data_IF_771862922128
#
_entry.id   IF_771862922128
#
_cell.length_a   1.000
_cell.length_b   1.000
_cell.length_c   1.000
_cell.angle_alpha   90.00
_cell.angle_beta   90.00
_cell.angle_gamma   90.00
#
_symmetry.space_group_name_H-M   'P 1'
#
loop_
_entity.id
_entity.type
_entity.pdbx_description
1 polymer ?
#
# COMPACT_ATOMS: atom_id res chain seq x y z
N UNK A 1 7.66 -13.15 20.61
CA UNK A 1 8.28 -14.61 20.36
C UNK A 1 8.91 -14.99 19.75
N UNK A 2 10.08 -16.00 19.40
CA UNK A 2 11.23 -15.86 18.76
C UNK A 2 10.98 -15.86 17.09
N UNK A 3 10.30 -15.32 16.50
CA UNK A 3 10.28 -15.16 14.88
C UNK A 3 10.50 -14.07 14.28
N UNK A 4 11.27 -14.42 13.08
CA UNK A 4 11.70 -13.41 12.15
C UNK A 4 10.73 -12.32 11.62
N UNK A 5 10.77 -11.37 11.89
CA UNK A 5 9.76 -10.67 11.12
C UNK A 5 9.98 -9.45 9.96
N UNK A 6 9.63 -10.46 8.99
CA UNK A 6 9.69 -9.10 7.03
C UNK A 6 8.54 -8.49 7.30
N UNK A 7 8.42 -7.37 6.90
CA UNK A 7 7.37 -6.19 6.34
C UNK A 7 7.58 -5.76 5.01
N UNK A 8 6.05 -6.39 4.07
CA UNK A 8 6.25 -5.90 3.14
C UNK A 8 5.33 -4.51 2.76
N UNK A 9 5.95 -3.76 1.92
CA UNK A 9 5.64 -2.58 0.91
C UNK A 9 4.68 -3.11 0.22
N UNK A 10 4.49 -3.61 -0.84
CA UNK A 10 3.93 -3.91 -1.49
C UNK A 10 3.47 -5.21 -2.00
N UNK A 11 3.07 -6.08 -2.82
CA UNK A 11 2.10 -7.02 -2.96
C UNK A 11 3.20 -8.04 -3.68
N UNK A 12 3.95 -7.20 -4.31
CA UNK A 12 5.60 -7.78 -4.80
C UNK A 12 6.36 -7.98 -4.13
N UNK A 13 6.68 -7.35 -2.91
CA UNK A 13 7.37 -7.31 -1.46
C UNK A 13 6.80 -8.77 -0.88
N UNK A 14 5.67 -8.74 -0.65
CA UNK A 14 4.55 -10.03 0.04
C UNK A 14 4.96 -11.45 -1.35
N UNK A 15 4.72 -11.10 -1.83
CA UNK A 15 5.61 -12.85 -2.72
C UNK A 15 6.78 -12.57 -2.56
N UNK A 16 7.15 -12.08 -3.10
CA UNK A 16 8.75 -12.14 -2.60
C UNK A 16 9.56 -12.52 -1.62
N UNK A 17 9.40 -12.10 -0.82
CA UNK A 17 9.38 -12.27 1.08
C UNK A 17 9.14 -13.57 1.17
N UNK A 18 7.54 -14.01 0.82
CA UNK A 18 7.62 -15.31 1.25
C UNK A 18 7.91 -16.59 0.57
N UNK A 19 8.60 -16.39 -0.80
CA UNK A 19 9.44 -17.37 -1.01
C UNK A 19 10.90 -17.06 -0.36
N UNK A 20 11.64 -16.49 0.05
CA UNK A 20 12.75 -16.19 0.45
C UNK A 20 13.09 -16.43 2.17
N UNK A 21 11.63 -16.43 2.84
CA UNK A 21 10.87 -17.14 4.40
C UNK A 21 11.51 -18.40 4.30
N UNK A 22 11.19 -19.12 3.75
CA UNK A 22 11.83 -20.92 3.73
C UNK A 22 13.15 -20.61 3.75
N UNK A 23 13.91 -20.45 3.04
CA UNK A 23 15.46 -20.47 3.00
C UNK A 23 15.70 -20.21 3.70
N UNK A 24 15.30 -18.72 4.40
CA UNK A 24 15.49 -17.84 5.85
C UNK A 24 15.59 -19.04 6.83
N UNK A 25 14.09 -19.05 6.74
CA UNK A 25 13.82 -20.29 8.23
C UNK A 25 14.39 -21.41 8.10
N UNK A 26 14.70 -22.01 7.61
CA UNK A 26 15.51 -23.68 7.28
C UNK A 26 16.96 -23.09 6.91
N UNK A 27 17.69 -22.59 6.80
CA UNK A 27 19.02 -22.44 6.62
C UNK A 27 19.14 -22.93 8.79
N UNK A 28 20.85 -23.60 8.20
CA UNK A 28 21.14 -24.17 9.58
C UNK A 28 22.06 -23.03 10.31
N UNK A 29 21.83 -22.39 10.31
CA UNK A 29 22.73 -21.44 11.34
C UNK A 29 21.40 -20.72 12.00
N UNK A 30 20.19 -20.43 11.32
CA UNK A 30 18.67 -19.72 12.02
C UNK A 30 18.08 -21.15 12.12
N UNK A 31 17.14 -21.49 11.86
CA UNK A 31 16.09 -22.85 12.13
C UNK A 31 15.25 -22.12 12.68
N UNK A 32 14.63 -20.83 12.86
CA UNK A 32 13.97 -20.04 13.60
C UNK A 32 12.62 -19.29 12.82
N UNK A 33 11.29 -19.69 12.66
CA UNK A 33 10.35 -19.28 12.39
C UNK A 33 9.92 -17.64 11.70
N UNK A 34 9.65 -17.48 10.24
CA UNK A 34 9.67 -16.35 9.82
C UNK A 34 8.23 -15.76 9.45
N UNK A 35 7.67 -14.64 9.87
CA UNK A 35 6.27 -13.93 9.46
C UNK A 35 6.83 -13.41 8.79
N UNK A 36 5.74 -13.15 7.84
CA UNK A 36 5.77 -12.29 6.34
C UNK A 36 4.63 -11.17 6.51
N UNK A 37 4.60 -10.11 7.02
CA UNK A 37 3.86 -9.58 7.75
C UNK A 37 3.79 -8.18 6.58
N UNK A 38 2.23 -7.87 6.01
CA UNK A 38 1.65 -6.62 5.26
C UNK A 38 1.11 -5.78 5.56
N UNK A 39 0.19 -4.60 5.12
CA UNK A 39 -0.86 -4.18 5.89
C UNK A 39 -1.99 -4.94 4.93
N UNK A 40 -2.97 -4.73 6.37
CA UNK A 40 -4.15 -5.08 6.15
C UNK A 40 -5.09 -4.18 5.62
N UNK A 41 -5.93 -4.51 4.08
CA UNK A 41 -6.30 -3.75 3.00
C UNK A 41 -5.42 -3.10 2.08
N UNK A 42 -4.97 -2.40 2.79
CA UNK A 42 -3.70 -1.69 1.23
C UNK A 42 -2.72 -2.70 0.99
N UNK A 43 -1.94 -3.75 1.48
CA UNK A 43 -1.43 -4.48 0.63
C UNK A 43 -2.31 -5.43 0.53
N UNK A 44 -3.20 -6.59 1.00
CA UNK A 44 -3.74 -7.17 1.38
C UNK A 44 -5.09 -7.61 0.04
N UNK A 45 -5.30 -6.79 -0.24
CA UNK A 45 -6.94 -6.14 -0.80
C UNK A 45 -6.47 -5.42 -2.21
N UNK A 46 -5.14 -4.54 -2.15
CA UNK A 46 -4.75 -3.76 -3.44
C UNK A 46 -4.56 -5.21 -4.61
N UNK A 47 -5.04 -4.98 -5.79
CA UNK A 47 -4.74 -5.59 -6.84
C UNK A 47 -3.56 -4.69 -7.57
N UNK A 48 -2.66 -5.62 -7.91
CA UNK A 48 -1.19 -4.33 -8.41
C UNK A 48 -0.40 -5.71 -9.33
N UNK A 49 0.45 -4.48 -9.92
CA UNK A 49 1.10 -5.82 -11.10
C UNK A 49 2.59 -6.57 -10.23
N UNK A 50 2.51 -7.89 -10.41
CA UNK A 50 3.49 -8.49 -9.63
C UNK A 50 3.84 -9.57 -10.83
N UNK A 51 5.55 -9.52 -10.61
CA UNK A 51 6.23 -10.24 -11.43
C UNK A 51 6.58 -11.83 -10.61
N UNK A 52 5.42 -12.66 -10.80
CA UNK A 52 5.50 -14.02 -10.32
C UNK A 52 6.64 -14.84 -11.23
N UNK A 53 7.66 -15.83 -10.64
CA UNK A 53 8.62 -16.66 -11.02
C UNK A 53 7.42 -17.93 -11.22
N UNK A 54 8.03 -18.65 -12.52
CA UNK A 54 7.47 -20.31 -12.77
C UNK A 54 7.61 -21.04 -11.59
N UNK A 55 7.03 -22.02 -11.20
CA UNK A 55 6.83 -23.08 -10.47
C UNK A 55 8.21 -23.76 -10.52
N UNK A 56 9.26 -23.93 -11.54
CA UNK A 56 10.39 -25.03 -11.28
C UNK A 56 11.36 -23.71 -10.93
N UNK A 57 11.11 -22.32 -11.15
CA UNK A 57 12.45 -21.24 -10.66
C UNK A 57 11.92 -21.16 -9.28
N UNK A 58 11.47 -21.21 -8.75
CA UNK A 58 10.61 -21.05 -7.32
C UNK A 58 11.30 -22.49 -6.55
N UNK A 59 10.72 -23.88 -7.02
CA UNK A 59 11.30 -24.82 -6.49
C UNK A 59 13.15 -24.94 -6.68
N UNK A 60 13.67 -24.68 -7.62
CA UNK A 60 14.96 -24.37 -7.49
C UNK A 60 15.66 -23.71 -6.95
N UNK A 61 14.76 -22.43 -6.40
CA UNK A 61 15.53 -21.45 -5.33
C UNK A 61 15.03 -21.74 -3.95
N UNK A 62 14.42 -22.50 -3.80
CA UNK A 62 13.85 -23.10 -2.58
C UNK A 62 14.33 -24.32 -1.85
N UNK A 63 14.49 -25.04 -2.98
CA UNK A 63 14.97 -26.59 -2.23
C UNK A 63 14.55 -27.24 -1.95
N UNK A 64 14.89 -28.55 -1.41
CA UNK A 64 14.21 -29.43 -0.68
C UNK A 64 14.34 -29.26 1.05
N UNK A 65 13.14 -29.62 1.48
CA UNK A 65 13.05 -29.15 3.04
C UNK A 65 14.07 -30.46 3.78
N UNK A 66 15.25 -30.64 4.55
CA UNK A 66 15.98 -31.67 4.97
C UNK A 66 15.63 -31.13 6.54
N UNK A 67 14.83 -31.87 7.25
CA UNK A 67 14.24 -31.95 8.49
C UNK A 67 15.95 -32.09 9.35
N UNK A 68 16.32 -31.42 10.30
CA UNK A 68 17.84 -31.73 11.30
C UNK A 68 17.21 -33.04 12.00
N UNK A 69 16.03 -33.24 12.33
CA UNK A 69 15.41 -34.26 13.23
C UNK A 69 13.72 -34.78 12.40
N UNK A 70 13.73 -35.95 11.54
CA UNK A 70 12.60 -36.50 11.71
C UNK A 70 11.96 -37.13 12.29
N UNK A 71 10.75 -35.96 13.11
CA UNK A 71 9.88 -36.49 14.23
C UNK A 71 9.04 -37.61 14.01
N UNK A 72 8.90 -37.60 12.94
CA UNK A 72 7.90 -38.99 12.32
C UNK A 72 8.92 -40.57 12.31
N UNK A 73 10.09 -40.30 12.15
CA UNK A 73 11.03 -41.88 12.23
C UNK A 73 10.97 -42.55 13.35
N UNK A 74 10.09 -43.51 13.02
CA UNK A 74 10.00 -44.61 14.62
C UNK A 74 10.74 -45.23 15.08
N UNK A 75 12.13 -45.23 14.01
CA UNK A 75 13.68 -46.41 14.52
C UNK A 75 14.70 -45.26 15.16
N UNK A 76 14.36 -43.96 15.25
CA UNK A 76 14.99 -43.06 15.78
C UNK A 76 14.04 -42.14 16.97
N UNK A 77 12.93 -42.60 17.68
CA UNK A 77 12.49 -41.66 18.17
C UNK A 77 13.07 -40.56 19.25
N UNK A 78 12.58 -39.27 18.70
CA UNK A 78 13.44 -38.02 19.64
C UNK A 78 12.36 -37.75 21.02
N UNK A 79 12.98 -37.43 21.62
CA UNK A 79 11.91 -36.31 22.66
C UNK A 79 11.75 -34.94 22.59
N UNK A 80 10.40 -34.15 22.27
CA UNK A 80 10.08 -33.12 21.75
C UNK A 80 9.60 -32.53 22.79
N UNK A 81 9.78 -30.95 22.82
CA UNK A 81 9.06 -30.04 23.75
C UNK A 81 9.14 -30.68 25.21
N UNK A 82 10.43 -31.25 25.42
CA UNK A 82 10.63 -31.50 27.03
C UNK A 82 10.13 -30.26 28.14
N UNK A 83 9.88 -30.59 29.30
CA UNK A 83 10.13 -29.61 30.33
C UNK A 83 11.55 -29.22 30.36
N UNK A 84 11.86 -27.93 30.15
CA UNK A 84 13.33 -27.26 30.29
C UNK A 84 13.32 -26.86 32.06
N UNK A 85 14.30 -27.69 32.85
CA UNK A 85 14.70 -26.73 33.87
C UNK A 85 15.22 -25.86 34.11
N UNK A 86 15.47 -25.05 35.18
CA UNK A 86 15.70 -24.02 35.56
C UNK A 86 17.15 -23.52 35.11
N UNK A 87 18.00 -24.80 35.45
CA UNK A 87 19.57 -24.45 34.84
C UNK A 87 20.15 -24.17 33.40
N UNK A 88 18.85 -24.90 32.84
CA UNK A 88 18.92 -24.99 31.30
C UNK A 88 18.55 -23.81 30.47
N UNK A 89 17.25 -23.27 30.91
CA UNK A 89 16.38 -22.49 30.43
C UNK A 89 17.38 -20.95 29.85
N UNK A 90 18.31 -20.62 30.31
CA UNK A 90 18.42 -19.48 29.98
C UNK A 90 19.63 -20.04 28.65
N UNK A 91 20.65 -21.00 28.72
CA UNK A 91 21.19 -21.99 27.57
C UNK A 91 20.52 -21.65 26.48
N UNK A 92 18.96 -22.32 26.36
CA UNK A 92 17.91 -21.80 25.23
C UNK A 92 18.03 -20.87 25.09
N UNK A 93 17.69 -19.90 25.54
CA UNK A 93 17.45 -18.38 25.29
C UNK A 93 18.40 -17.87 24.62
N UNK A 94 19.77 -18.35 24.99
CA UNK A 94 20.86 -17.71 24.55
C UNK A 94 21.21 -18.35 23.04
N UNK A 95 20.83 -19.55 23.27
CA UNK A 95 20.95 -19.71 21.26
C UNK A 95 19.81 -19.48 20.93
N UNK A 96 18.67 -19.38 21.09
CA UNK A 96 17.73 -18.53 20.52
C UNK A 96 18.30 -16.83 19.85
N UNK A 97 18.67 -16.34 20.82
CA UNK A 97 19.20 -14.91 20.60
C UNK A 97 20.37 -15.12 19.46
N UNK A 98 20.69 -16.09 19.69
CA UNK A 98 22.57 -16.30 18.63
C UNK A 98 21.96 -16.64 17.44
N UNK A 99 20.85 -17.58 17.33
CA UNK A 99 20.41 -17.64 15.99
C UNK A 99 19.67 -16.60 15.19
N UNK A 100 19.27 -15.96 16.47
CA UNK A 100 18.18 -14.23 15.85
C UNK A 100 19.26 -13.59 15.34
N UNK A 101 20.67 -13.58 16.05
CA UNK A 101 21.86 -12.64 15.36
C UNK A 101 22.18 -12.95 13.80
N UNK A 102 22.37 -14.28 14.17
CA UNK A 102 23.16 -14.81 12.44
C UNK A 102 22.08 -14.43 11.41
N UNK A 103 20.68 -14.60 12.23
CA UNK A 103 19.63 -14.14 10.77
C UNK A 103 19.87 -13.13 9.85
N UNK A 104 20.25 -12.33 10.37
CA UNK A 104 20.92 -10.46 9.90
C UNK A 104 21.36 -10.81 8.48
N UNK A 105 22.92 -11.73 8.50
CA UNK A 105 23.65 -11.78 7.49
C UNK A 105 22.82 -12.84 6.41
N UNK A 106 21.99 -14.23 6.95
CA UNK A 106 21.18 -14.37 6.31
C UNK A 106 20.06 -14.46 5.15
N UNK A 107 19.41 -13.41 5.80
CA UNK A 107 18.69 -12.59 5.27
C UNK A 107 19.41 -11.68 3.62
N UNK A 108 20.09 -11.17 4.54
CA UNK A 108 21.13 -10.12 3.31
C UNK A 108 21.74 -11.46 2.20
N UNK A 109 22.24 -12.29 2.86
CA UNK A 109 22.41 -13.34 1.32
C UNK A 109 21.49 -13.58 0.79
N UNK A 110 20.67 -14.19 1.40
CA UNK A 110 19.62 -15.10 0.27
C UNK A 110 18.96 -13.80 -0.60
N UNK A 111 18.58 -12.42 0.46
CA UNK A 111 18.47 -11.16 -0.71
C UNK A 111 19.14 -11.11 -1.62
N UNK A 112 20.40 -11.16 -1.95
CA UNK A 112 21.05 -10.76 -2.91
C UNK A 112 21.19 -11.64 -3.81
N UNK A 113 20.75 -13.41 -3.00
CA UNK A 113 20.70 -14.13 -4.32
C UNK A 113 19.46 -14.64 -5.31
N UNK A 114 18.81 -13.92 -4.68
CA UNK A 114 17.18 -13.76 -5.11
C UNK A 114 17.28 -12.48 -6.08
N UNK A 115 17.82 -11.78 -5.55
CA UNK A 115 18.35 -10.49 -6.72
C UNK A 115 19.22 -10.77 -7.74
N UNK A 116 19.80 -11.76 -7.86
CA UNK A 116 20.45 -12.53 -8.88
C UNK A 116 19.84 -13.50 -9.67
N UNK A 117 18.41 -14.16 -9.81
CA UNK A 117 17.72 -14.80 -10.19
C UNK A 117 16.70 -13.67 -10.46
N UNK A 118 16.19 -13.04 -9.88
CA UNK A 118 14.97 -12.15 -10.61
C UNK A 118 14.88 -10.45 -10.39
N UNK A 119 16.25 -9.72 -10.54
CA UNK A 119 16.63 -8.26 -10.93
C UNK A 119 16.27 -7.02 -9.63
N UNK A 120 15.50 -8.30 -8.44
CA UNK A 120 14.86 -7.91 -7.38
C UNK A 120 15.96 -8.09 -5.96
N UNK A 121 16.78 -6.91 -5.44
CA UNK A 121 17.32 -7.82 -4.58
C UNK A 121 16.90 -7.04 -3.42
N UNK A 122 17.27 -7.60 -2.14
CA UNK A 122 16.67 -7.17 -0.94
C UNK A 122 17.90 -7.07 0.15
N UNK A 123 17.68 -6.45 1.55
CA UNK A 123 18.18 -6.30 2.43
C UNK A 123 17.53 -6.18 3.87
N UNK A 124 18.24 -5.73 4.65
CA UNK A 124 17.48 -5.42 5.93
C UNK A 124 16.44 -4.37 6.14
N UNK A 125 17.08 -3.09 5.07
CA UNK A 125 16.31 -1.87 5.18
C UNK A 125 16.02 -1.24 3.55
N UNK A 126 16.06 -0.25 3.26
CA UNK A 126 16.12 0.30 2.23
C UNK A 126 16.24 2.14 2.82
N UNK A 127 17.47 2.57 1.94
CA UNK A 127 17.79 3.75 2.04
C UNK A 127 17.53 4.80 0.83
N UNK A 128 16.67 5.62 0.92
CA UNK A 128 16.13 6.44 -0.15
C UNK A 128 16.43 8.06 0.00
N UNK A 129 17.32 8.35 -0.37
CA UNK A 129 17.59 9.48 -0.65
C UNK A 129 17.96 10.52 0.73
N UNK A 130 18.83 9.47 1.64
CA UNK A 130 19.73 9.74 2.63
C UNK A 130 20.73 10.64 2.92
N UNK A 131 21.71 10.38 1.88
CA UNK A 131 22.85 10.90 1.96
C UNK A 131 23.57 12.27 2.16
N UNK A 132 22.28 13.13 1.38
CA UNK A 132 22.60 14.57 1.69
C UNK A 132 21.04 15.25 2.52
N UNK A 133 19.97 14.41 3.30
CA UNK A 133 19.24 14.67 3.88
C UNK A 133 19.63 15.43 5.33
N UNK A 134 18.47 16.67 4.93
CA UNK A 134 18.75 17.44 6.92
C UNK A 134 17.35 16.92 7.32
N UNK A 135 16.40 16.16 6.68
CA UNK A 135 15.22 15.66 7.49
C UNK A 135 15.41 13.93 7.20
N UNK A 136 14.79 13.28 7.60
CA UNK A 136 14.04 11.94 7.49
C UNK A 136 12.95 11.45 8.22
N UNK A 137 12.30 10.55 7.25
CA UNK A 137 11.45 9.54 8.35
C UNK A 137 11.77 8.23 8.08
N UNK A 138 11.77 7.27 9.07
CA UNK A 138 12.00 5.76 9.24
C UNK A 138 10.56 5.10 8.83
N UNK A 139 10.39 4.73 8.45
CA UNK A 139 8.69 3.76 7.92
C UNK A 139 8.79 2.32 7.80
N UNK A 140 7.67 2.00 8.16
CA UNK A 140 7.86 0.20 7.64
C UNK A 140 6.34 -0.43 7.00
N UNK A 141 6.18 -1.49 6.45
CA UNK A 141 5.14 -1.69 5.30
C UNK A 141 4.83 -0.62 4.22
N UNK A 142 3.45 -0.41 4.12
CA UNK A 142 2.73 0.55 3.03
C UNK A 142 3.21 1.93 3.33
N UNK A 143 3.34 2.15 4.61
CA UNK A 143 3.97 3.67 4.89
C UNK A 143 5.06 4.12 3.46
N UNK A 144 6.18 3.17 3.45
CA UNK A 144 7.57 3.34 3.09
C UNK A 144 7.19 3.55 1.20
N UNK A 145 5.99 3.41 0.39
CA UNK A 145 5.42 4.55 -0.53
C UNK A 145 5.17 5.13 -0.21
N UNK A 146 3.80 5.76 -0.02
CA UNK A 146 3.36 6.90 0.83
C UNK A 146 4.47 8.04 0.53
N UNK A 147 5.65 7.34 1.68
CA UNK A 147 6.38 8.41 1.78
C UNK A 147 7.71 8.65 1.00
N UNK A 148 7.86 7.97 -0.21
CA UNK A 148 8.79 7.70 -0.85
C UNK A 148 7.91 8.86 -1.98
N UNK A 149 6.85 8.35 -2.00
CA UNK A 149 6.62 9.70 -2.76
C UNK A 149 6.56 11.19 -2.47
N UNK A 150 6.84 11.41 -1.11
CA UNK A 150 6.21 12.65 -0.08
C UNK A 150 7.59 13.21 -0.84
N UNK A 151 8.77 12.27 0.10
CA UNK A 151 10.17 12.77 -0.36
C UNK A 151 10.96 13.48 -1.65
N UNK A 152 10.16 12.71 -2.92
CA UNK A 152 10.59 13.00 -3.80
C UNK A 152 9.83 14.31 -4.21
N UNK A 153 8.58 14.57 -4.01
CA UNK A 153 7.71 16.12 -4.30
C UNK A 153 8.92 17.28 -3.18
N UNK A 154 8.90 16.63 -2.27
CA UNK A 154 9.85 17.64 -1.18
C UNK A 154 11.19 17.99 -1.86
N UNK A 155 11.96 17.08 -2.22
CA UNK A 155 13.24 17.21 -3.12
C UNK A 155 12.89 18.28 -4.12
N UNK A 156 11.71 17.96 -5.25
CA UNK A 156 11.46 18.94 -6.34
C UNK A 156 11.04 20.20 -5.68
N UNK A 157 11.27 20.50 -4.74
CA UNK A 157 10.80 21.86 -3.95
C UNK A 157 12.23 22.34 -3.18
N UNK A 158 13.60 21.55 -3.26
CA UNK A 158 14.48 21.76 -2.62
C UNK A 158 14.89 21.50 -1.45
N UNK A 159 13.54 20.54 -0.48
CA UNK A 159 13.66 20.70 0.76
C UNK A 159 14.50 18.85 0.54
N UNK A 160 15.77 18.77 1.39
CA UNK A 160 16.56 17.72 1.62
C UNK A 160 16.06 16.78 2.69
N UNK A 161 14.74 15.83 2.01
CA UNK A 161 14.21 15.27 2.78
C UNK A 161 14.77 13.64 2.20
N UNK A 162 14.84 12.35 3.45
CA UNK A 162 14.86 11.07 2.92
C UNK A 162 14.05 10.31 4.02
N UNK A 163 14.27 9.17 3.28
CA UNK A 163 13.44 8.07 4.23
C UNK A 163 14.41 6.72 4.52
N UNK A 164 14.11 5.89 5.74
CA UNK A 164 14.26 4.75 5.54
C UNK A 164 13.35 3.85 5.66
N UNK A 165 13.19 2.51 4.44
CA UNK A 165 12.14 2.02 5.13
C UNK A 165 12.68 0.47 5.07
N UNK A 166 12.14 0.13 6.72
CA UNK A 166 12.47 -0.98 7.49
C UNK A 166 12.47 -2.17 6.84
N UNK A 167 12.17 -3.60 6.40
CA UNK A 167 12.00 -4.27 5.85
C UNK A 167 11.98 -5.45 7.35
N UNK A 168 12.98 -5.43 7.48
CA UNK A 168 13.09 -6.19 8.61
C UNK A 168 12.93 -5.73 10.38
N UNK A 169 12.06 -6.01 11.03
CA UNK A 169 12.28 -5.53 12.34
C UNK A 169 12.24 -6.69 13.41
N UNK A 170 12.74 -7.87 13.08
CA UNK A 170 13.37 -8.49 13.62
C UNK A 170 13.99 -10.05 12.97
N UNK A 171 15.21 -10.09 13.03
CA UNK A 171 16.70 -9.59 14.21
C UNK A 171 16.46 -7.47 13.44
N UNK A 172 16.29 -7.20 14.78
CA UNK A 172 16.56 -4.98 14.61
C UNK A 172 17.88 -4.76 13.94
N UNK A 173 18.11 -4.00 13.05
CA UNK A 173 19.44 -3.93 12.36
C UNK A 173 19.81 -2.59 13.08
N UNK A 174 19.92 -2.53 14.27
CA UNK A 174 20.36 -1.91 15.11
C UNK A 174 21.58 -0.89 14.49
N UNK A 175 22.39 -1.57 14.54
CA UNK A 175 23.96 -0.61 13.95
C UNK A 175 23.94 -0.22 12.78
N UNK A 176 23.05 -1.51 11.92
CA UNK A 176 23.32 -0.58 10.17
C UNK A 176 22.39 0.92 9.70
N UNK A 177 20.95 0.69 10.77
CA UNK A 177 20.01 1.58 10.58
C UNK A 177 20.78 2.88 11.28
N UNK A 178 21.49 2.95 12.52
CA UNK A 178 21.97 3.48 13.07
C UNK A 178 23.37 4.26 12.51
N UNK A 179 23.91 3.81 11.67
CA UNK A 179 24.92 4.38 10.87
C UNK A 179 24.51 5.20 9.82
N UNK A 180 23.48 4.30 8.99
CA UNK A 180 22.59 5.22 8.15
C UNK A 180 21.48 6.26 8.28
N UNK A 181 21.26 6.86 10.02
CA UNK A 181 20.89 7.51 10.54
C UNK A 181 21.58 8.04 10.96
N UNK A 182 23.28 8.38 10.45
CA UNK A 182 24.39 9.75 11.11
C UNK A 182 24.75 10.12 10.89
N UNK A 183 24.46 10.41 9.29
CA UNK A 183 24.82 10.82 8.51
C UNK A 183 24.94 12.71 8.57
N UNK A 184 26.20 13.23 8.59
CA UNK A 184 26.67 15.02 9.23
C UNK A 184 25.08 15.90 8.64
N UNK A 185 24.62 15.26 7.78
CA UNK A 185 23.32 16.96 7.60
C UNK A 185 22.52 16.28 8.14
N UNK A 186 22.21 15.25 8.63
CA UNK A 186 20.97 14.78 9.37
C UNK A 186 20.55 15.74 10.66
N UNK A 187 19.19 16.44 10.77
CA UNK A 187 18.99 17.01 12.26
C UNK A 187 17.89 16.81 12.76
N UNK A 188 16.86 15.97 12.06
CA UNK A 188 15.45 15.61 12.80
C UNK A 188 15.28 14.48 12.01
N UNK A 189 15.21 13.29 12.54
CA UNK A 189 14.26 11.90 12.12
C UNK A 189 12.90 12.24 12.79
N UNK A 190 11.76 11.86 12.31
CA UNK A 190 10.63 11.02 12.71
C UNK A 190 10.79 9.63 12.62
N UNK A 191 10.32 8.77 13.45
CA UNK A 191 9.99 7.40 13.40
C UNK A 191 8.29 7.29 13.01
N UNK A 192 7.97 6.75 11.75
CA UNK A 192 6.36 6.42 11.91
C UNK A 192 5.54 5.06 12.12
N UNK A 193 5.09 5.30 13.57
CA UNK A 193 4.46 3.95 13.39
C UNK A 193 2.84 3.76 13.39
N UNK A 194 2.66 2.58 13.26
CA UNK A 194 1.52 2.36 12.63
C UNK A 194 0.57 1.34 13.63
N UNK A 195 1.64 1.47 15.17
CA UNK A 195 1.06 1.11 16.39
C UNK A 195 1.21 1.75 17.94
N UNK A 196 0.50 1.56 18.68
CA UNK A 196 0.90 2.54 20.17
C UNK A 196 1.11 1.55 21.32
N UNK A 197 1.88 1.83 21.60
CA UNK A 197 2.44 1.56 23.40
C UNK A 197 1.78 2.33 24.28
N UNK A 198 0.37 1.97 24.99
CA UNK A 198 0.02 2.65 25.50
C UNK A 198 0.54 3.08 27.02
N UNK A 199 1.38 4.56 27.09
CA UNK A 199 1.81 5.03 27.63
C UNK A 199 3.43 5.24 27.24
N UNK A 200 3.96 4.63 25.93
CA UNK A 200 4.85 5.38 25.63
C UNK A 200 4.59 6.02 23.97
N UNK A 201 5.62 6.02 23.02
CA UNK A 201 5.35 5.88 22.16
C UNK A 201 5.04 4.52 21.20
N UNK A 202 5.81 4.14 19.59
CA UNK A 202 5.66 3.08 18.92
C UNK A 202 6.85 2.32 19.25
N UNK A 203 6.62 0.67 18.92
CA UNK A 203 7.65 -0.02 19.18
C UNK A 203 8.87 0.45 18.07
N UNK A 204 8.88 0.43 17.12
CA UNK A 204 9.09 0.97 16.12
C UNK A 204 10.76 1.95 16.70
N UNK A 205 9.94 3.34 17.48
CA UNK A 205 10.07 4.44 17.58
C UNK A 205 11.50 4.17 18.59
N UNK A 206 11.03 2.88 20.02
CA UNK A 206 11.61 2.25 20.73
C UNK A 206 13.03 1.83 20.56
N UNK A 207 12.97 1.20 19.40
CA UNK A 207 14.18 0.82 18.99
C UNK A 207 15.13 1.21 18.26
N UNK A 208 14.74 2.36 17.19
CA UNK A 208 15.19 3.03 16.52
C UNK A 208 15.83 4.43 17.68
N UNK A 209 15.35 4.87 18.82
CA UNK A 209 15.82 5.48 19.36
C UNK A 209 17.01 4.79 20.49
N UNK A 210 16.74 3.16 20.76
CA UNK A 210 17.68 2.92 21.52
C UNK A 210 18.87 2.48 20.30
N UNK A 211 18.90 2.29 19.07
CA UNK A 211 20.23 2.04 18.51
C UNK A 211 20.66 3.22 18.10
N UNK A 212 19.64 4.63 17.99
CA UNK A 212 20.96 5.76 17.85
C UNK A 212 21.75 6.27 18.99
N UNK A 213 20.78 5.96 20.66
CA UNK A 213 21.16 6.61 21.58
C UNK A 213 23.09 5.64 22.04
N UNK A 214 22.82 4.28 21.46
CA UNK A 214 23.68 3.22 21.97
C UNK A 214 24.98 3.84 21.04
N UNK A 215 24.58 3.96 19.75
CA UNK A 215 25.90 4.79 18.82
C UNK A 215 26.02 6.15 18.89
N UNK A 216 25.44 6.88 19.47
CA UNK A 216 25.83 8.25 19.88
C UNK A 216 26.80 8.01 20.95
N UNK A 217 26.65 7.28 21.80
CA UNK A 217 27.72 6.88 23.16
C UNK A 217 29.02 6.22 22.78
N UNK A 218 28.87 5.14 21.72
CA UNK A 218 30.15 4.84 21.05
C UNK A 218 30.65 5.77 20.40
N UNK A 219 30.45 6.96 19.59
CA UNK A 219 30.97 7.19 18.58
C UNK A 219 31.44 9.04 18.91
N UNK A 220 30.61 9.56 20.04
CA UNK A 220 30.74 10.83 20.52
C UNK A 220 29.70 11.58 19.58
N UNK A 221 29.15 11.52 19.10
CA UNK A 221 28.35 12.30 17.65
C UNK A 221 26.95 12.43 18.44
N UNK A 222 26.23 13.60 18.82
CA UNK A 222 25.62 13.91 18.88
C UNK A 222 24.04 13.74 18.13
N UNK A 223 22.53 13.08 18.77
CA UNK A 223 21.69 12.67 18.25
C UNK A 223 20.78 13.27 17.38
N UNK A 224 20.07 13.36 16.24
CA UNK A 224 19.33 14.09 15.94
C UNK A 224 17.83 14.40 16.76
N UNK A 225 17.37 14.95 16.25
CA UNK A 225 16.31 15.48 16.86
C UNK A 225 15.04 14.38 16.86
N UNK A 226 14.69 13.67 17.90
CA UNK A 226 13.73 12.43 17.57
C UNK A 226 12.51 12.72 17.68
N UNK A 227 11.51 12.59 16.90
CA UNK A 227 9.64 12.50 17.04
C UNK A 227 9.37 11.26 16.87
N UNK A 228 8.16 10.54 17.20
CA UNK A 228 6.94 9.61 16.97
C UNK A 228 6.30 10.03 15.93
N UNK A 229 6.07 9.75 15.16
CA UNK A 229 4.93 9.79 14.58
C UNK A 229 3.51 8.83 14.42
N UNK A 230 3.10 8.66 15.49
CA UNK A 230 1.60 7.74 15.43
C UNK A 230 0.31 7.70 14.22
N UNK A 231 0.28 6.82 13.09
CA UNK A 231 -0.32 7.23 11.96
C UNK A 231 -1.15 6.11 12.03
N UNK A 232 -2.34 6.00 10.95
CA UNK A 232 -2.37 4.84 10.47
C UNK A 232 -3.40 3.26 11.26
N UNK A 233 -3.77 4.39 12.51
CA UNK A 233 -4.31 3.58 13.63
C UNK A 233 -5.58 2.81 12.96
N UNK A 234 -6.16 1.62 13.38
CA UNK A 234 -7.35 0.99 12.49
C UNK A 234 -7.40 0.87 11.56
N UNK A 235 -6.86 1.20 10.99
CA UNK A 235 -7.08 1.07 9.45
C UNK A 235 -7.50 2.57 8.76
N UNK A 236 -6.99 3.75 9.59
CA UNK A 236 -7.16 4.63 8.66
C UNK A 236 -6.13 4.99 7.86
N UNK A 237 -6.88 5.47 6.43
CA UNK A 237 -5.61 5.67 5.78
C UNK A 237 -4.67 6.83 5.76
N UNK A 238 -3.61 6.16 5.90
CA UNK A 238 -2.47 7.49 5.61
C UNK A 238 -2.17 8.19 4.09
N UNK A 239 -2.33 9.14 4.15
CA UNK A 239 -1.98 9.93 3.08
C UNK A 239 -0.90 10.87 2.69
N UNK A 240 -0.75 11.60 1.52
CA UNK A 240 0.65 12.18 1.22
C UNK A 240 0.25 13.35 2.41
N UNK A 241 -0.33 13.96 2.66
CA UNK A 241 -0.67 15.35 3.38
C UNK A 241 -0.65 14.76 5.05
N UNK A 242 -0.62 13.57 5.59
CA UNK A 242 0.07 13.20 6.62
C UNK A 242 1.23 13.22 6.15
N UNK A 243 2.04 12.83 5.73
CA UNK A 243 3.43 12.17 5.89
C UNK A 243 4.29 13.39 5.47
N UNK A 244 3.32 14.62 4.82
CA UNK A 244 4.07 16.14 4.21
C UNK A 244 3.83 17.08 5.76
N UNK A 245 2.95 16.53 6.67
CA UNK A 245 2.76 17.14 7.67
C UNK A 245 3.66 16.59 8.97
N UNK A 246 4.34 15.82 8.83
CA UNK A 246 5.37 14.55 9.49
C UNK A 246 6.62 15.35 8.78
N UNK A 247 6.94 15.61 7.86
CA UNK A 247 7.95 16.25 7.15
C UNK A 247 8.40 17.82 7.44
N UNK A 248 6.99 18.80 7.36
CA UNK A 248 6.71 20.06 7.83
C UNK A 248 6.98 20.42 9.40
N UNK A 249 6.60 19.28 10.63
CA UNK A 249 7.19 19.01 11.62
C UNK A 249 8.71 19.43 11.70
N UNK A 250 9.79 17.79 11.32
CA UNK A 250 10.78 18.13 11.11
C UNK A 250 11.87 18.98 10.95
N UNK A 251 11.28 20.13 9.61
CA UNK A 251 11.72 21.48 9.14
C UNK A 251 11.91 22.16 9.65
N UNK A 252 10.47 22.19 10.88
CA UNK A 252 10.68 23.35 11.60
C UNK A 252 11.44 23.24 12.93
N UNK A 253 11.70 21.84 13.27
CA UNK A 253 12.52 21.39 14.70
C UNK A 253 13.94 21.14 14.06
N UNK A 254 14.32 21.00 12.45
CA UNK A 254 15.65 21.19 12.60
C UNK A 254 16.18 22.38 12.00
N UNK A 255 15.53 23.53 11.75
CA UNK A 255 15.71 24.75 11.93
C UNK A 255 16.04 25.58 12.94
N UNK A 256 15.33 25.31 14.04
CA UNK A 256 15.25 25.05 15.40
C UNK A 256 16.58 24.89 16.22
N UNK A 257 16.61 23.34 15.54
CA UNK A 257 17.62 22.85 16.64
C UNK A 257 17.58 21.99 17.83
N UNK A 258 16.18 22.66 18.43
CA UNK A 258 15.62 22.20 20.21
C UNK A 258 14.84 20.40 19.67
N UNK A 259 15.55 19.89 20.26
CA UNK A 259 14.39 18.61 20.85
C UNK A 259 13.75 18.99 21.41
N UNK A 260 11.87 19.08 21.44
CA UNK A 260 10.68 19.48 21.80
C UNK A 260 11.28 19.02 23.39
N UNK A 261 10.65 19.86 24.14
CA UNK A 261 10.61 19.68 25.58
C UNK A 261 9.48 18.83 25.78
N UNK A 262 9.35 17.89 26.59
CA UNK A 262 8.34 17.10 27.06
C UNK A 262 8.38 15.79 26.01
N UNK A 263 6.65 15.28 25.65
CA UNK A 263 6.46 14.13 25.13
C UNK A 263 7.00 14.25 23.59
N UNK A 264 7.72 13.02 22.96
CA UNK A 264 8.11 13.25 21.42
C UNK A 264 7.31 13.15 20.72
N UNK A 265 5.92 11.90 21.10
CA UNK A 265 4.95 11.57 20.48
C UNK A 265 3.99 12.31 20.05
N UNK A 266 3.56 12.31 18.62
CA UNK A 266 2.60 13.31 17.83
C UNK A 266 1.53 12.19 16.81
N UNK A 267 0.41 12.26 17.23
CA UNK A 267 -0.32 11.89 16.58
C UNK A 267 -0.41 11.99 15.52
N UNK A 268 -1.26 11.86 14.01
CA UNK A 268 -1.55 12.51 12.87
C UNK A 268 -2.95 12.65 12.81
N UNK A 269 -3.55 13.50 12.55
CA UNK A 269 -5.00 13.49 12.19
C UNK A 269 -5.87 12.90 13.05
N UNK A 270 -6.03 13.35 14.06
CA UNK A 270 -6.93 12.99 14.60
C UNK A 270 -8.26 13.91 15.56
N UNK A 271 -8.20 15.16 14.62
CA UNK A 271 -9.57 15.36 14.65
C UNK A 271 -9.74 16.17 15.74
N UNK A 272 -8.94 16.46 16.81
CA UNK A 272 -8.94 17.45 18.25
C UNK A 272 -9.92 16.41 19.41
N UNK A 273 -9.58 14.96 18.86
CA UNK A 273 -9.35 14.30 20.25
C UNK A 273 -8.78 14.92 21.56
N UNK A 274 -8.12 15.13 21.40
CA UNK A 274 -6.76 15.94 22.53
C UNK A 274 -5.28 15.27 22.43
N UNK A 275 -4.19 16.19 22.88
CA UNK A 275 -3.05 15.02 22.60
C UNK A 275 -2.24 16.13 21.80
N UNK A 276 -1.38 16.14 21.27
CA UNK A 276 -0.39 16.91 20.66
C UNK A 276 -0.45 16.04 18.97
N UNK A 277 -1.12 16.83 18.41
CA UNK A 277 -1.66 16.39 17.05
C UNK A 277 -0.66 17.43 16.27
N UNK A 278 -0.41 16.44 14.75
CA UNK A 278 0.01 16.89 13.48
C UNK A 278 -1.41 16.96 12.78
N UNK A 279 -2.05 18.34 12.36
CA UNK A 279 -2.53 18.72 11.79
C UNK A 279 -2.56 18.53 10.13
N UNK A 280 -3.10 17.82 9.35
CA UNK A 280 -3.31 17.73 7.89
C UNK A 280 -3.92 19.07 7.59
N UNK A 281 -3.45 19.85 6.73
CA UNK A 281 -4.41 21.35 6.40
C UNK A 281 -5.53 20.98 5.98
N UNK A 282 -6.50 21.69 6.75
CA UNK A 282 -7.78 21.99 6.44
C UNK A 282 -8.73 21.17 6.61
N UNK A 283 -8.66 19.68 6.31
CA UNK A 283 -9.80 18.68 6.21
C UNK A 283 -9.35 18.43 4.84
N UNK A 284 -8.99 18.97 4.10
CA UNK A 284 -8.77 18.90 2.54
C UNK A 284 -8.07 18.02 2.03
N UNK A 285 -7.81 16.37 2.14
CA UNK A 285 -6.72 16.01 1.40
C UNK A 285 -7.06 15.78 -0.18
N UNK A 286 -7.77 16.58 -0.77
CA UNK A 286 -7.37 17.15 -2.18
C UNK A 286 -6.38 17.53 -2.84
N UNK A 287 -5.43 18.29 -1.34
CA UNK A 287 -4.20 19.02 -2.16
C UNK A 287 -2.84 18.85 -2.75
N UNK A 288 -2.69 17.62 -3.81
CA UNK A 288 -1.49 16.73 -3.79
C UNK A 288 -1.31 17.50 -4.98
N UNK A 289 -0.13 17.75 -5.34
CA UNK A 289 0.60 17.84 -6.95
C UNK A 289 0.23 16.29 -7.45
N UNK A 290 -0.74 16.53 -8.90
CA UNK A 290 -0.70 15.42 -9.62
C UNK A 290 0.44 15.47 -10.71
N UNK A 291 1.18 14.43 -9.97
CA UNK A 291 2.49 14.17 -10.53
C UNK A 291 2.39 13.44 -11.82
N UNK A 292 3.46 13.52 -12.87
CA UNK A 292 2.96 13.19 -14.08
C UNK A 292 2.91 11.62 -14.56
N UNK A 293 2.24 11.45 -15.21
CA UNK A 293 1.62 9.79 -15.70
C UNK A 293 0.80 8.99 -14.91
N UNK A 294 0.30 9.46 -13.93
CA UNK A 294 -0.38 8.73 -12.94
C UNK A 294 -1.73 9.10 -13.05
N UNK A 295 -2.65 8.70 -13.64
CA UNK A 295 -4.42 8.47 -13.68
C UNK A 295 -5.34 7.85 -12.55
N UNK A 296 -5.81 9.01 -11.80
CA UNK A 296 -6.24 8.39 -10.93
C UNK A 296 -8.17 8.60 -10.50
N UNK A 297 -8.64 7.61 -10.50
CA UNK A 297 -10.03 6.88 -11.26
C UNK A 297 -11.01 6.33 -9.64
N UNK A 298 -11.97 7.24 -9.07
CA UNK A 298 -12.74 6.82 -8.16
C UNK A 298 -14.23 6.11 -8.81
N UNK A 299 -14.39 4.87 -8.66
CA UNK A 299 -15.65 4.52 -8.70
C UNK A 299 -17.11 4.36 -7.27
N UNK A 300 -17.92 4.97 -7.85
CA UNK A 300 -19.06 5.18 -6.47
C UNK A 300 -20.09 4.64 -6.94
N UNK A 301 -20.54 3.32 -6.19
CA UNK A 301 -21.51 2.74 -6.16
C UNK A 301 -22.28 2.27 -5.57
N UNK A 302 -23.45 1.69 -5.22
CA UNK A 302 -24.15 0.49 -4.01
C UNK A 302 -23.36 -0.45 -4.12
N UNK A 303 -23.48 -1.06 -2.84
CA UNK A 303 -22.96 -2.41 -2.56
C UNK A 303 -23.30 -3.39 -3.12
N UNK A 304 -23.43 -4.26 -3.81
CA UNK A 304 -24.03 -4.84 -5.46
C UNK A 304 -23.87 -4.66 -6.32
N UNK A 305 -23.45 -3.51 -6.60
CA UNK A 305 -23.33 -3.09 -8.41
C UNK A 305 -22.16 -3.22 -9.11
N UNK A 306 -21.29 -3.51 -8.07
CA UNK A 306 -20.21 -4.46 -8.71
C UNK A 306 -18.63 -3.37 -9.28
N UNK A 307 -19.07 -2.38 -8.73
CA UNK A 307 -17.72 -1.33 -8.50
C UNK A 307 -16.22 -1.83 -8.42
N UNK A 308 -16.13 -2.81 -7.34
CA UNK A 308 -15.20 -3.56 -6.74
C UNK A 308 -14.88 -4.63 -8.34
N UNK A 309 -15.52 -4.80 -9.01
CA UNK A 309 -15.08 -5.70 -10.42
C UNK A 309 -14.87 -5.16 -11.41
N UNK A 310 -15.44 -3.61 -11.41
CA UNK A 310 -15.05 -2.76 -12.59
C UNK A 310 -14.28 -2.08 -12.48
N UNK A 311 -13.20 -2.01 -10.80
CA UNK A 311 -11.91 -1.47 -11.14
C UNK A 311 -11.11 -2.86 -11.16
N UNK A 312 -11.35 -3.63 -10.91
CA UNK A 312 -10.39 -4.55 -10.99
C UNK A 312 -9.77 -5.33 -12.23
N UNK A 313 -11.20 -5.08 -13.21
CA UNK A 313 -10.50 -5.56 -14.11
C UNK A 313 -9.92 -4.41 -15.64
N UNK A 314 -10.56 -3.32 -15.04
CA UNK A 314 -9.67 -1.84 -15.63
C UNK A 314 -8.19 -1.52 -15.37
N UNK A 315 -7.52 -2.42 -13.79
CA UNK A 315 -6.32 -2.37 -13.53
C UNK A 315 -5.79 -3.66 -14.40
N UNK A 316 -6.67 -4.61 -14.26
CA UNK A 316 -5.99 -6.04 -15.47
C UNK A 316 -5.86 -5.65 -16.50
N UNK A 317 -6.61 -5.21 -17.15
CA UNK A 317 -6.09 -4.51 -19.16
C UNK A 317 -5.52 -3.05 -19.13
N UNK A 318 -5.04 -2.68 -17.97
CA UNK A 318 -3.66 -2.08 -17.73
C UNK A 318 -2.33 -2.73 -17.43
N UNK A 319 -2.24 -3.63 -16.73
CA UNK A 319 -1.28 -4.72 -16.89
C UNK A 319 -1.05 -5.09 -17.70
N UNK A 320 -2.00 -5.48 -18.57
CA UNK A 320 -1.93 -6.84 -19.67
C UNK A 320 -1.78 -5.60 -20.62
N UNK A 321 -1.70 -4.36 -20.66
CA UNK A 321 -1.21 -3.49 -21.79
C UNK A 321 0.15 -3.35 -21.15
N UNK A 322 0.85 -3.34 -20.64
CA UNK A 322 2.32 -2.96 -20.23
C UNK A 322 2.38 -2.46 -19.11
N UNK A 323 1.18 -1.34 -18.64
CA UNK A 323 1.29 -0.52 -17.44
C UNK A 323 1.48 -0.95 -16.20
N UNK A 324 1.46 -0.03 -15.19
CA UNK A 324 1.20 -0.12 -14.02
C UNK A 324 0.09 -0.01 -13.35
N UNK A 325 -0.81 -0.75 -12.09
CA UNK A 325 -1.67 -0.71 -12.51
C UNK A 325 -2.37 -0.67 -10.65
N UNK A 326 -3.00 -0.51 -9.87
CA UNK A 326 -3.50 -0.82 -8.58
C UNK A 326 -5.19 -0.60 -8.75
N UNK A 327 -5.67 -1.69 -8.17
CA UNK A 327 -7.11 -1.30 -7.80
C UNK A 327 -7.41 -1.55 -6.39
N UNK A 328 -7.53 -0.41 -5.63
CA UNK A 328 -9.03 -0.67 -4.31
C UNK A 328 -9.78 -1.02 -4.17
N UNK A 329 -10.39 -1.90 -3.18
CA UNK A 329 -11.81 -0.91 -2.72
C UNK A 329 -11.70 -0.76 -1.37
N UNK A 330 -12.81 0.26 -1.04
CA UNK A 330 -13.19 0.26 0.44
C UNK A 330 -14.52 0.28 0.66
N UNK A 331 -14.56 -0.50 1.99
CA UNK A 331 -16.03 -0.96 2.56
C UNK A 331 -16.47 -0.36 3.31
N UNK A 332 -17.65 0.33 3.73
CA UNK A 332 -18.09 0.28 5.06
C UNK A 332 -18.75 -0.50 5.26
N UNK A 333 -19.21 -0.73 6.83
CA UNK A 333 -19.40 -1.25 7.75
C UNK A 333 -21.00 -2.34 7.21
N UNK A 334 -21.28 -1.93 6.18
CA UNK A 334 -22.55 -2.80 5.89
C UNK A 334 -22.43 -3.41 4.26
N UNK A 335 -23.05 -4.63 4.24
CA UNK A 335 -23.01 -5.21 3.32
C UNK A 335 -23.55 -5.20 1.91
N UNK A 336 -24.62 -4.46 1.68
CA UNK A 336 -25.25 -4.31 0.56
C UNK A 336 -25.96 -2.65 0.43
N UNK A 337 -26.17 -2.74 -0.39
CA UNK A 337 -26.96 -1.40 -1.14
C UNK A 337 -26.18 0.39 -0.21
N UNK A 338 -25.39 0.26 0.49
CA UNK A 338 -24.58 0.95 1.32
C UNK A 338 -23.58 1.79 0.18
N UNK A 339 -23.54 3.35 0.14
CA UNK A 339 -22.31 3.60 -0.84
C UNK A 339 -20.81 3.02 -0.39
N UNK A 340 -20.27 2.39 -1.50
CA UNK A 340 -18.87 1.85 -1.56
C UNK A 340 -17.82 3.13 -2.39
N UNK A 341 -16.54 2.84 -2.02
CA UNK A 341 -16.03 3.41 -3.33
C UNK A 341 -14.59 2.32 -3.35
N UNK A 342 -14.49 2.28 -5.25
CA UNK A 342 -13.47 1.61 -5.72
C UNK A 342 -12.90 2.80 -6.13
N UNK A 343 -11.33 2.22 -6.11
CA UNK A 343 -10.22 2.93 -7.23
C UNK A 343 -9.38 2.36 -7.65
N UNK A 344 -8.65 2.80 -8.92
CA UNK A 344 -7.98 2.64 -9.84
C UNK A 344 -6.93 3.92 -9.95
N UNK A 345 -5.75 3.51 -9.84
CA UNK A 345 -4.39 4.17 -10.05
C UNK A 345 -3.75 3.44 -11.27
N UNK A 346 -3.89 3.94 -12.70
CA UNK A 346 -3.22 3.65 -14.24
C UNK A 346 -2.30 4.08 -14.36
N UNK A 347 -0.79 3.82 -14.80
CA UNK A 347 0.30 4.78 -14.64
C UNK A 347 1.18 3.80 -15.86
N UNK A 348 2.05 4.30 -16.29
CA UNK A 348 3.55 4.15 -17.41
C UNK A 348 4.92 3.73 -16.47
N UNK A 349 4.36 4.01 -15.27
CA UNK A 349 5.99 4.08 -14.06
C UNK A 349 5.40 3.49 -12.67
N UNK A 350 5.82 2.93 -12.29
CA UNK A 350 6.16 2.38 -10.88
C UNK A 350 4.81 3.25 -9.92
N UNK A 351 3.79 2.57 -9.07
CA UNK A 351 3.00 3.42 -8.49
C UNK A 351 3.34 3.18 -6.81
N UNK A 352 4.25 4.39 -6.48
CA UNK A 352 4.84 3.70 -4.72
C UNK A 352 3.56 4.65 -3.96
N UNK A 353 2.54 5.34 -4.36
CA UNK A 353 2.01 6.30 -3.24
C UNK A 353 0.65 5.20 -3.13
N UNK A 354 0.41 4.91 -2.04
CA UNK A 354 -0.42 3.84 -1.06
C UNK A 354 -1.78 4.36 -0.65
N UNK A 355 -2.42 5.60 -0.75
CA UNK A 355 -3.42 5.84 -0.25
C UNK A 355 -4.35 6.05 -1.01
N UNK A 356 -5.02 6.54 -0.73
CA UNK A 356 -7.15 6.33 -1.39
C UNK A 356 -6.62 7.41 -2.60
N UNK A 357 -7.77 7.86 -2.96
CA UNK A 357 -7.84 8.44 -4.36
C UNK A 357 -8.93 10.07 -4.00
N UNK A 358 -8.00 10.90 -3.65
CA UNK A 358 -8.63 12.21 -2.95
C UNK A 358 -8.64 13.87 -3.93
N UNK A 359 -7.99 13.48 -4.88
CA UNK A 359 -7.53 13.96 -5.96
C UNK A 359 -7.86 13.86 -7.23
N UNK A 360 -8.96 12.91 -7.88
CA UNK A 360 -9.21 12.57 -9.16
C UNK A 360 -9.00 13.48 -10.19
N UNK A 361 -8.63 12.19 -11.05
CA UNK A 361 -8.83 12.50 -13.06
C UNK A 361 -10.08 11.61 -13.44
N UNK A 362 -10.79 11.10 -12.49
CA UNK A 362 -12.38 10.69 -13.66
C UNK A 362 -12.95 10.27 -12.11
N UNK A 363 -13.89 10.33 -12.42
CA UNK A 363 -15.31 9.64 -11.08
C UNK A 363 -16.62 9.50 -12.19
N UNK A 364 -16.69 7.96 -11.64
CA UNK A 364 -17.41 7.16 -12.26
C UNK A 364 -18.85 6.95 -11.17
N UNK A 365 -19.91 7.12 -11.44
CA UNK A 365 -20.86 7.02 -10.48
C UNK A 365 -21.96 5.82 -11.35
N UNK A 366 -22.10 5.04 -10.37
CA UNK A 366 -22.75 4.20 -10.62
C UNK A 366 -24.27 4.21 -10.44
N UNK A 367 -24.76 5.33 -9.62
CA UNK A 367 -25.99 5.57 -9.13
C UNK A 367 -25.96 7.31 -8.84
N UNK A 368 -26.90 7.89 -9.57
CA UNK A 368 -26.82 9.44 -9.70
C UNK A 368 -27.54 9.55 -8.28
N UNK A 369 -28.06 8.83 -7.70
CA UNK A 369 -28.50 9.31 -6.20
C UNK A 369 -27.02 9.39 -5.48
N UNK A 370 -25.97 9.30 -5.66
CA UNK A 370 -24.58 8.88 -5.10
C UNK A 370 -23.89 10.55 -5.55
N UNK A 371 -24.24 11.37 -6.39
CA UNK A 371 -23.60 12.54 -6.59
C UNK A 371 -23.37 13.36 -5.48
N UNK A 372 -24.22 13.32 -4.43
CA UNK A 372 -23.85 14.01 -2.94
C UNK A 372 -22.79 13.27 -2.21
N UNK A 373 -22.82 11.89 -2.18
CA UNK A 373 -21.93 11.27 -1.36
C UNK A 373 -20.87 11.75 -1.83
N UNK A 374 -20.49 11.75 -3.50
CA UNK A 374 -19.16 12.12 -4.09
C UNK A 374 -18.48 13.65 -4.14
N UNK A 375 -19.94 14.69 -3.62
CA UNK A 375 -19.77 15.89 -3.79
C UNK A 375 -18.06 16.68 -3.52
N UNK A 376 -17.24 15.62 -2.81
CA UNK A 376 -15.82 15.91 -2.25
C UNK A 376 -15.03 15.06 -3.36
N UNK A 377 -15.41 14.44 -4.20
CA UNK A 377 -14.42 13.43 -5.44
C UNK A 377 -14.81 14.83 -6.64
N UNK A 378 -16.23 15.06 -6.96
CA UNK A 378 -16.22 16.16 -7.34
C UNK A 378 -15.49 17.57 -7.63
N UNK A 379 -15.86 17.83 -6.60
CA UNK A 379 -14.89 19.21 -5.91
C UNK A 379 -13.47 19.49 -6.19
N UNK A 380 -12.96 18.13 -6.05
CA UNK A 380 -11.91 17.98 -6.46
C UNK A 380 -10.85 17.13 -7.42
N UNK A 381 -11.93 16.86 -8.39
CA UNK A 381 -11.62 16.59 -9.78
C UNK A 381 -11.03 17.45 -10.57
N UNK A 382 -9.78 16.76 -11.26
CA UNK A 382 -9.11 17.57 -12.56
C UNK A 382 -9.79 18.96 -13.07
N UNK A 383 -9.22 19.70 -13.70
CA UNK A 383 -9.98 20.87 -14.70
C UNK A 383 -10.52 20.32 -15.94
N UNK A 384 -9.43 19.65 -16.42
CA UNK A 384 -9.61 18.56 -17.68
C UNK A 384 -10.33 16.92 -17.57
N UNK A 385 -11.02 17.18 -16.28
CA UNK A 385 -11.39 15.98 -15.41
C UNK A 385 -12.62 15.01 -16.26
N UNK A 386 -13.04 14.12 -15.82
CA UNK A 386 -13.62 13.40 -16.26
C UNK A 386 -15.19 12.81 -15.72
N UNK A 387 -16.41 12.65 -15.75
CA UNK A 387 -17.49 12.75 -15.01
C UNK A 387 -18.04 11.42 -15.70
N UNK A 388 -18.05 10.27 -15.40
CA UNK A 388 -19.32 8.82 -16.44
C UNK A 388 -20.57 8.74 -15.01
N UNK A 389 -21.73 9.00 -15.47
CA UNK A 389 -23.04 9.01 -14.48
C UNK A 389 -23.53 8.00 -15.30
N UNK A 390 -23.92 7.05 -14.71
CA UNK A 390 -25.62 5.81 -15.06
C UNK A 390 -26.57 6.66 -14.48
N UNK A 391 -27.37 7.34 -15.87
CA UNK A 391 -28.42 7.91 -15.35
C UNK A 391 -28.87 7.69 -16.64
N UNK A 392 -30.31 8.02 -16.96
CA UNK A 392 -31.08 8.51 -18.30
C UNK A 392 -31.21 10.26 -18.65
N UNK A 393 -30.33 10.90 -17.62
CA UNK A 393 -30.17 12.44 -17.62
C UNK A 393 -29.23 12.82 -18.51
N UNK A 394 -29.60 13.92 -19.29
CA UNK A 394 -28.27 14.33 -20.05
C UNK A 394 -27.35 15.00 -19.45
N UNK A 395 -26.06 14.88 -19.78
CA UNK A 395 -24.92 15.41 -19.43
C UNK A 395 -25.07 16.90 -18.80
N UNK A 396 -26.25 17.71 -19.66
CA UNK A 396 -26.38 18.93 -19.54
C UNK A 396 -27.27 18.83 -17.85
N UNK A 397 -28.44 18.39 -17.87
CA UNK A 397 -28.88 18.15 -16.68
C UNK A 397 -27.78 17.67 -14.89
N UNK A 398 -27.28 16.57 -15.52
CA UNK A 398 -25.72 16.49 -14.82
C UNK A 398 -25.14 17.45 -14.33
N UNK A 399 -24.59 18.50 -15.29
CA UNK A 399 -23.59 19.38 -15.15
C UNK A 399 -24.56 20.78 -14.42
N UNK A 400 -26.15 20.72 -14.20
CA UNK A 400 -26.78 21.66 -13.38
C UNK A 400 -26.45 21.39 -12.06
N UNK A 401 -26.94 20.21 -11.87
CA UNK A 401 -26.96 19.41 -10.33
C UNK A 401 -25.57 19.31 -9.80
N UNK A 402 -24.98 19.08 -10.50
CA UNK A 402 -23.36 18.76 -10.10
C UNK A 402 -22.52 20.43 -9.95
N UNK A 403 -22.75 21.45 -10.87
CA UNK A 403 -22.27 22.37 -10.90
C UNK A 403 -21.14 22.68 -11.39
N UNK A 404 -20.63 21.31 -12.06
CA UNK A 404 -19.35 21.08 -12.57
C UNK A 404 -19.62 22.09 -14.18
N UNK A 405 -18.36 22.90 -13.84
CA UNK A 405 -17.86 23.64 -15.15
C UNK A 405 -16.35 23.11 -15.26
N UNK A 406 -16.86 23.24 -17.13
CA UNK A 406 -15.40 23.11 -17.87
C UNK A 406 -15.03 21.36 -17.56
N UNK A 407 -15.25 20.93 -17.14
CA UNK A 407 -15.23 19.25 -17.22
C UNK A 407 -15.80 18.62 -17.66
N UNK A 408 -15.36 17.43 -18.44
CA UNK A 408 -16.43 16.53 -19.36
C UNK A 408 -16.95 15.59 -18.56
N UNK A 409 -18.66 16.01 -18.92
CA UNK A 409 -19.72 14.87 -18.53
C UNK A 409 -19.99 13.64 -19.63
N UNK A 410 -20.05 12.71 -18.98
CA UNK A 410 -20.51 11.64 -19.62
C UNK A 410 -22.08 10.72 -18.89
N UNK A 411 -23.10 10.61 -19.82
CA UNK A 411 -24.40 9.73 -19.47
C UNK A 411 -24.69 8.68 -19.89
N UNK A 412 -25.09 7.79 -19.23
CA UNK A 412 -25.25 6.19 -19.62
C UNK A 412 -26.29 5.52 -19.04
N UNK A 413 -27.43 5.23 -19.86
CA UNK A 413 -28.64 4.24 -18.78
C UNK A 413 -27.92 3.02 -19.11
N UNK A 414 -27.05 2.43 -17.82
CA UNK A 414 -25.95 1.47 -17.94
C UNK A 414 -27.18 0.34 -17.24
N UNK A 415 -27.91 0.88 -16.32
CA UNK A 415 -29.12 0.08 -15.72
C UNK A 415 -30.04 -0.34 -16.57
N UNK A 416 -30.58 0.44 -17.02
CA UNK A 416 -31.43 -0.18 -18.25
C UNK A 416 -31.34 -0.69 -19.41
N UNK A 417 -30.01 -0.30 -19.72
CA UNK A 417 -28.70 -1.40 -20.98
C UNK A 417 -28.76 -2.89 -19.77
N UNK A 418 -28.70 -3.22 -18.58
CA UNK A 418 -28.45 -4.40 -18.14
C UNK A 418 -29.34 -5.02 -17.74
N UNK A 419 -30.76 -4.56 -17.45
CA UNK A 419 -31.99 -4.93 -17.21
C UNK A 419 -32.31 -5.31 -18.49
N UNK A 420 -32.45 -4.54 -19.59
CA UNK A 420 -32.79 -5.20 -21.00
C UNK A 420 -32.27 -6.26 -21.72
N UNK A 421 -30.88 -6.42 -21.31
CA UNK A 421 -29.58 -8.09 -21.34
C UNK A 421 -30.33 -8.80 -20.95
N UNK A 422 -29.90 -8.81 -20.00
CA UNK A 422 -30.21 -9.99 -18.75
C UNK A 422 -30.88 -9.93 -17.41
N UNK A 423 -31.73 -9.04 -17.56
CA UNK A 423 -32.49 -8.52 -16.30
C UNK A 423 -31.82 -8.61 -14.93
N UNK A 424 -30.86 -8.13 -14.89
CA UNK A 424 -30.09 -7.97 -13.32
C UNK A 424 -29.90 -6.46 -13.49
N UNK A 425 -29.98 -5.42 -12.48
CA UNK A 425 -29.29 -4.54 -11.99
C UNK A 425 -27.96 -4.82 -11.43
N UNK A 426 -27.65 -4.95 -12.79
CA UNK A 426 -25.62 -5.40 -12.92
C UNK A 426 -24.98 -4.04 -13.97
N UNK A 427 -25.22 -2.89 -13.19
CA UNK A 427 -24.52 -2.00 -14.42
C UNK A 427 -23.01 -2.17 -14.58
N UNK A 428 -22.28 -2.61 -14.06
CA UNK A 428 -20.32 -2.78 -13.69
C UNK A 428 -19.80 -2.91 -14.94
N UNK A 429 -20.55 -4.08 -15.92
CA UNK A 429 -19.79 -3.92 -16.94
C UNK A 429 -20.10 -2.81 -18.38
N UNK A 430 -21.11 -3.11 -18.59
CA UNK A 430 -21.67 -1.89 -19.05
C UNK A 430 -21.22 -0.48 -19.12
N UNK A 431 -20.82 -0.18 -17.56
CA UNK A 431 -20.09 0.88 -17.11
C UNK A 431 -18.67 0.85 -17.51
N UNK A 432 -18.10 -0.07 -17.14
CA UNK A 432 -16.47 -0.36 -17.54
C UNK A 432 -16.52 -0.13 -19.26
N UNK A 433 -17.24 -0.93 -19.60
CA UNK A 433 -17.00 -0.79 -21.38
C UNK A 433 -16.89 0.87 -21.73
N UNK A 434 -17.97 1.60 -21.15
CA UNK A 434 -18.00 2.86 -21.66
C UNK A 434 -16.63 3.76 -21.10
N UNK A 435 -16.45 3.35 -19.91
CA UNK A 435 -15.15 3.68 -19.48
C UNK A 435 -13.74 3.29 -19.98
N UNK A 436 -13.54 2.47 -20.74
CA UNK A 436 -12.59 1.68 -21.25
C UNK A 436 -12.37 2.33 -22.38
N UNK A 437 -13.20 2.89 -23.45
CA UNK A 437 -13.78 3.68 -24.54
C UNK A 437 -13.24 5.50 -24.16
N UNK A 438 -14.00 5.57 -23.17
CA UNK A 438 -13.98 6.98 -22.93
C UNK A 438 -12.30 7.36 -22.29
N UNK A 439 -11.69 6.82 -21.95
CA UNK A 439 -10.34 6.75 -21.62
C UNK A 439 -9.23 6.48 -21.95
N UNK A 440 -9.23 5.41 -22.87
CA UNK A 440 -8.94 4.76 -23.86
C UNK A 440 -7.55 4.07 -23.38
N UNK A 441 -7.88 2.93 -22.42
CA UNK A 441 -7.03 2.35 -22.18
C UNK A 441 -7.85 0.73 -22.11
N UNK A 442 -7.01 0.42 -22.95
CA UNK A 442 -7.00 -1.26 -23.35
C UNK A 442 -8.19 -1.12 -25.18
N UNK A 443 -8.21 -2.38 -25.39
CA UNK A 443 -9.61 -2.58 -26.19
C UNK A 443 -10.28 -3.41 -25.48
N UNK A 444 -11.86 -3.00 -26.17
CA UNK A 444 -12.90 -3.81 -25.27
C UNK A 444 -13.01 -5.18 -26.06
N UNK A 445 -11.88 -5.78 -27.03
CA UNK A 445 -12.33 -7.21 -27.46
C UNK A 445 -11.91 -7.75 -26.52
N UNK A 446 -10.35 -7.13 -25.64
CA UNK A 446 -9.79 -7.69 -24.38
C UNK A 446 -10.36 -7.82 -23.09
N UNK A 447 -11.11 -6.83 -22.87
CA UNK A 447 -12.18 -6.45 -22.10
C UNK A 447 -13.13 -7.77 -21.95
N UNK A 448 -13.29 -8.21 -23.02
CA UNK A 448 -14.75 -9.32 -23.17
C UNK A 448 -14.36 -10.67 -22.87
N UNK A 449 -12.74 -10.49 -23.53
CA UNK A 449 -12.14 -12.17 -23.58
C UNK A 449 -11.44 -12.25 -22.03
N UNK A 450 -11.30 -11.21 -21.47
CA UNK A 450 -10.64 -11.49 -19.81
C UNK A 450 -12.10 -11.89 -19.06
N UNK A 451 -13.56 -10.76 -19.47
CA UNK A 451 -14.56 -11.52 -18.67
C UNK A 451 -15.16 -12.99 -18.61
N UNK A 452 -14.77 -12.96 -20.14
CA UNK A 452 -15.23 -14.43 -20.20
C UNK A 452 -14.46 -15.44 -19.61
N UNK A 453 -12.63 -15.17 -19.63
CA UNK A 453 -12.32 -16.16 -18.64
C UNK A 453 -12.47 -16.09 -17.26
N UNK A 454 -12.50 -15.15 -16.90
CA UNK A 454 -13.00 -15.04 -14.57
C UNK A 454 -14.22 -15.28 -14.44
N UNK A 455 -15.23 -15.14 -15.68
CA UNK A 455 -16.74 -15.19 -15.00
C UNK A 455 -17.28 -16.70 -16.04
N UNK A 456 -16.67 -18.03 -16.04
CA UNK A 456 -16.57 -18.87 -16.99
C UNK A 456 -17.24 -19.91 -16.40
N UNK A 457 -17.96 -19.36 -14.69
CA UNK A 457 -19.16 -20.26 -14.40
C UNK A 457 -20.53 -19.72 -14.35
N UNK A 458 -20.56 -18.12 -15.26
CA UNK A 458 -22.21 -17.85 -15.20
C UNK A 458 -22.51 -18.41 -16.25
N UNK A 459 -24.43 -18.82 -16.44
CA UNK A 459 -24.72 -18.93 -17.04
C UNK A 459 -25.00 -18.50 -18.26
N UNK A 460 -24.87 -19.25 -19.77
CA UNK A 460 -24.76 -18.59 -21.06
C UNK A 460 -25.73 -17.16 -21.33
N UNK A 461 -26.79 -17.15 -20.68
CA UNK A 461 -27.62 -16.56 -20.72
C UNK A 461 -26.87 -14.88 -20.01
N UNK A 462 -26.73 -15.11 -19.16
CA UNK A 462 -25.54 -13.94 -17.95
C UNK A 462 -24.95 -13.30 -19.28
N UNK A 463 -23.99 -14.47 -19.22
CA UNK A 463 -22.27 -14.15 -20.08
C UNK A 463 -22.73 -13.58 -21.65
N UNK A 464 -23.60 -14.23 -22.70
CA UNK A 464 -23.78 -13.45 -23.60
C UNK A 464 -24.92 -11.63 -24.08
N UNK A 465 -26.04 -12.40 -22.04
CA UNK A 465 -26.05 -10.35 -21.71
C UNK A 465 -25.12 -9.18 -21.82
N UNK A 466 -24.17 -9.80 -20.37
CA UNK A 466 -23.13 -8.75 -20.76
C UNK A 466 -21.93 -8.52 -21.42
N UNK A 467 -21.81 -9.43 -22.53
CA UNK A 467 -21.23 -8.99 -23.54
C UNK A 467 -21.65 -7.88 -24.42
N UNK A 468 -23.03 -8.19 -24.64
CA UNK A 468 -24.00 -7.32 -25.45
C UNK A 468 -24.23 -5.85 -25.12
N UNK A 469 -24.46 -6.12 -23.79
CA UNK A 469 -24.36 -4.60 -22.92
C UNK A 469 -23.14 -3.93 -22.66
N UNK A 470 -21.73 -4.84 -23.16
CA UNK A 470 -20.62 -4.10 -23.26
C UNK A 470 -20.56 -3.32 -24.69
N UNK A 471 -21.23 -3.92 -25.42
CA UNK A 471 -21.41 -3.31 -27.33
C UNK A 471 -22.25 -2.29 -26.70
N UNK A 472 -23.50 -2.35 -26.46
CA UNK A 472 -24.08 -1.24 -26.35
C UNK A 472 -23.59 -0.02 -25.63
N UNK A 473 -23.39 -0.12 -24.83
CA UNK A 473 -22.32 1.04 -23.72
C UNK A 473 -20.75 1.29 -24.54
N UNK A 474 -20.19 0.83 -25.13
CA UNK A 474 -18.96 1.65 -26.22
C UNK A 474 -19.74 2.89 -27.07
N UNK A 475 -21.45 2.63 -27.66
CA UNK A 475 -21.84 3.49 -28.67
C UNK A 475 -23.00 4.58 -27.73
N UNK A 476 -23.58 4.08 -26.42
CA UNK A 476 -24.65 4.90 -26.40
C UNK A 476 -24.77 5.87 -25.43
N UNK A 477 -23.56 5.57 -24.93
CA UNK A 477 -23.09 6.95 -23.58
C UNK A 477 -23.42 8.84 -24.61
N UNK A 478 -23.69 9.20 -24.19
CA UNK A 478 -24.14 10.38 -24.59
C UNK A 478 -22.67 11.63 -23.83
N UNK A 479 -22.67 12.89 -24.64
CA UNK A 479 -20.57 13.33 -23.85
C UNK A 479 -21.94 14.94 -24.23
N UNK A 480 -20.96 15.80 -23.84
CA UNK A 480 -20.95 17.40 -23.29
C UNK A 480 -19.73 17.61 -22.87
#
# INVERSE_FOLDING_TARGET
>A
AAWIQMHAETCQEAYDNAIQAFRIAEDDRVRLPVTVCHDGFVVSHTMERVLALGDEEVRGFVGEFVPPVDLLDTRNPQAVGPLVMPDLAPNLYAQIAEAMRRAAAVIEEIGQEYGRLTGRAYGLFEAYRLDDAQVALVAMGSVGGTARAVVDLLRSRGVRAGLLKLRVFRPFPAEALARALSGSFLRAVAVADKAVELGSGGPLFSEVTAALALRARSTGRGLPILINAILGVGGRDITMADINAVFRRLTELAGNGIQPNGDPVYFVDLGGCGGKTLETRNGHRGGADRGPSLRRIVLVARGGQGARTASQFLAQLAIESGQYAQALPTYGPQRTGAPIKAFAKLSDRPIDDRQQIYAPDVVVVFDETLLETCADDLRDLADDGVLLVNTRRTPADIREMTGLVGRRIHTLDATGIAVSEFGANLPNMAMLAAMVRILGVGELSRLKEAFQAKMARLSDKMMQGNLRAMDRAEHEFLTV
#
